data_IF_177168905963
#
_entry.id   IF_177168905963
#
_cell.length_a   1.000
_cell.length_b   1.000
_cell.length_c   1.000
_cell.angle_alpha   90.00
_cell.angle_beta   90.00
_cell.angle_gamma   90.00
#
_symmetry.space_group_name_H-M   'P 1'
#
loop_
_entity.id
_entity.type
_entity.pdbx_description
1 polymer ?
#
# COMPACT_ATOMS: atom_id res chain seq x y z
N UNK A 1 56.25 30.17 26.71
CA UNK A 1 55.47 29.86 25.32
C UNK A 1 54.67 28.57 25.90
N UNK A 2 53.60 28.46 26.86
CA UNK A 2 52.68 27.16 27.22
C UNK A 2 51.78 26.86 25.90
N UNK A 3 51.68 25.53 25.66
CA UNK A 3 51.11 24.73 24.87
C UNK A 3 49.87 24.41 25.35
N UNK A 4 48.91 24.97 23.89
CA UNK A 4 47.66 24.59 24.21
C UNK A 4 46.91 22.81 25.03
N UNK A 5 45.78 22.84 26.33
CA UNK A 5 45.55 21.60 25.97
C UNK A 5 44.68 20.93 25.06
N UNK A 6 45.20 19.44 25.04
CA UNK A 6 44.36 18.59 23.71
C UNK A 6 42.84 18.31 24.73
N UNK A 7 42.25 18.55 23.27
CA UNK A 7 40.69 18.36 23.50
C UNK A 7 39.93 17.13 23.77
N UNK A 8 39.42 16.69 25.16
CA UNK A 8 39.29 15.73 25.59
C UNK A 8 38.12 15.04 24.30
N UNK A 9 38.36 13.33 24.09
CA UNK A 9 37.26 12.98 23.18
C UNK A 9 35.90 12.24 24.27
N UNK A 10 34.69 13.20 23.70
CA UNK A 10 33.89 12.53 24.37
C UNK A 10 33.49 11.00 23.81
N UNK A 11 32.78 10.22 24.53
CA UNK A 11 32.43 8.82 24.36
C UNK A 11 31.24 8.96 23.93
N UNK A 12 31.22 7.98 22.87
CA UNK A 12 30.18 7.60 21.48
C UNK A 12 29.14 7.24 22.11
N UNK A 13 28.18 8.08 22.45
CA UNK A 13 27.07 8.27 22.50
C UNK A 13 26.08 7.72 21.73
N UNK A 14 26.18 6.68 20.80
CA UNK A 14 25.35 5.82 20.14
C UNK A 14 23.93 5.46 20.82
N UNK A 15 23.08 5.97 20.79
CA UNK A 15 21.46 5.88 21.01
C UNK A 15 20.87 3.91 20.37
N UNK A 16 21.24 3.06 21.70
CA UNK A 16 20.79 1.68 21.48
C UNK A 16 19.45 2.03 20.86
N UNK A 17 18.81 1.57 19.62
CA UNK A 17 17.64 1.80 19.22
C UNK A 17 17.00 0.27 19.57
N UNK A 18 16.38 0.44 21.16
CA UNK A 18 15.44 -0.03 21.01
C UNK A 18 14.28 -0.56 20.46
N UNK A 19 14.19 -1.69 19.77
CA UNK A 19 13.14 -1.87 18.57
C UNK A 19 11.93 -1.42 19.16
N UNK A 20 11.90 -0.23 18.52
CA UNK A 20 9.70 0.65 18.62
C UNK A 20 9.27 -1.60 17.73
N UNK A 21 8.86 -1.52 18.41
CA UNK A 21 7.74 -2.39 17.81
C UNK A 21 6.01 -1.62 16.71
N UNK A 22 6.56 -1.53 15.77
CA UNK A 22 5.11 -1.21 15.08
C UNK A 22 4.14 -2.00 15.11
N UNK A 23 3.48 -1.38 16.29
CA UNK A 23 1.88 -1.98 16.59
C UNK A 23 1.27 -0.66 15.30
N UNK A 24 1.12 -1.80 14.37
CA UNK A 24 -0.34 -1.00 13.75
C UNK A 24 -1.52 -1.31 14.64
N UNK A 25 -2.46 0.28 14.91
CA UNK A 25 -2.94 -0.17 15.89
C UNK A 25 -4.31 -1.26 15.68
N UNK A 26 -4.04 -1.97 15.65
CA UNK A 26 -5.07 -3.23 16.07
C UNK A 26 -6.67 -2.91 16.88
N UNK A 27 -7.74 -2.41 16.08
CA UNK A 27 -8.93 -1.73 16.58
C UNK A 27 -8.89 -3.13 17.78
N UNK A 28 -9.73 -3.02 18.68
CA UNK A 28 -10.06 -4.12 19.55
C UNK A 28 -11.59 -4.17 19.24
N UNK A 29 -12.57 -3.09 18.42
CA UNK A 29 -13.64 -3.79 17.78
C UNK A 29 -13.75 -1.86 16.42
N UNK A 30 -14.76 -2.52 15.18
CA UNK A 30 -14.71 -1.78 14.61
C UNK A 30 -15.59 -0.32 15.00
N UNK A 31 -14.65 0.83 14.64
CA UNK A 31 -15.51 2.29 14.74
C UNK A 31 -15.78 2.81 13.41
N UNK A 32 -16.55 3.52 13.51
CA UNK A 32 -17.33 4.89 12.47
C UNK A 32 -16.94 6.13 13.16
N UNK A 33 -16.27 6.71 12.17
CA UNK A 33 -15.72 8.24 12.22
C UNK A 33 -16.62 9.25 11.59
N UNK A 34 -17.16 10.02 11.73
CA UNK A 34 -17.47 11.28 10.00
C UNK A 34 -15.75 11.50 9.47
N UNK A 35 -16.35 12.06 8.34
CA UNK A 35 -15.45 12.79 7.50
C UNK A 35 -16.09 14.16 6.76
N UNK A 36 -15.86 15.20 7.59
CA UNK A 36 -16.49 15.85 6.91
C UNK A 36 -18.23 15.50 7.21
N UNK A 37 -18.98 16.87 6.66
CA UNK A 37 -20.84 16.67 6.63
C UNK A 37 -21.60 15.03 5.72
N UNK A 38 -20.39 14.98 4.99
CA UNK A 38 -20.95 14.13 3.85
C UNK A 38 -20.17 12.80 2.89
N UNK A 39 -19.16 12.26 4.41
CA UNK A 39 -18.51 11.24 4.47
C UNK A 39 -18.64 10.43 5.47
N UNK A 40 -18.75 9.03 5.59
CA UNK A 40 -18.54 8.52 7.00
C UNK A 40 -17.27 7.25 6.57
N UNK A 41 -16.54 7.14 7.73
CA UNK A 41 -15.14 6.55 7.66
C UNK A 41 -15.29 5.22 8.59
N UNK A 42 -16.05 3.37 8.06
CA UNK A 42 -15.69 2.77 9.25
C UNK A 42 -14.31 2.26 8.82
N UNK A 43 -13.60 1.98 10.49
CA UNK A 43 -12.37 1.07 10.32
C UNK A 43 -12.60 0.16 11.21
N UNK A 44 -12.43 -1.18 10.69
CA UNK A 44 -12.60 -2.46 10.80
C UNK A 44 -11.73 -3.15 12.23
N UNK A 45 -11.96 -3.75 12.71
CA UNK A 45 -11.64 -4.51 13.85
C UNK A 45 -10.33 -5.18 13.42
N UNK A 46 -9.27 -5.38 14.63
CA UNK A 46 -8.19 -6.69 14.40
C UNK A 46 -6.88 -6.50 12.97
N UNK A 47 -6.35 -7.19 13.23
CA UNK A 47 -4.91 -6.82 12.11
C UNK A 47 -5.64 -7.28 10.67
N UNK A 48 -4.73 -5.97 9.98
CA UNK A 48 -5.03 -6.31 8.23
C UNK A 48 -5.47 -7.73 7.87
N UNK A 49 -5.99 -8.13 7.33
CA UNK A 49 -6.04 -9.47 7.02
C UNK A 49 -7.22 -9.81 5.66
N UNK A 50 -6.90 -11.14 5.09
CA UNK A 50 -7.60 -11.23 3.62
C UNK A 50 -8.79 -11.35 4.22
N UNK A 51 -9.44 -12.38 5.40
CA UNK A 51 -10.98 -12.36 5.74
C UNK A 51 -11.74 -10.68 6.10
N UNK A 52 -10.91 -10.19 6.75
CA UNK A 52 -11.72 -8.72 7.27
C UNK A 52 -12.01 -7.80 5.86
N UNK A 53 -10.85 -8.02 5.15
CA UNK A 53 -10.90 -6.86 3.65
C UNK A 53 -11.83 -8.07 2.89
N UNK A 54 -12.18 -8.87 2.65
CA UNK A 54 -13.21 -9.69 2.23
C UNK A 54 -14.45 -9.19 2.50
N UNK A 55 -14.71 -8.76 4.06
CA UNK A 55 -15.88 -8.42 4.30
C UNK A 55 -15.97 -7.14 4.23
N UNK A 56 -14.99 -5.74 4.12
CA UNK A 56 -14.96 -4.72 3.80
C UNK A 56 -15.63 -4.59 2.15
N UNK A 57 -15.03 -5.48 1.30
CA UNK A 57 -15.31 -5.50 0.12
C UNK A 57 -16.57 -5.98 0.05
N UNK A 58 -17.48 -7.13 0.23
CA UNK A 58 -18.94 -6.81 0.33
C UNK A 58 -19.93 -6.40 0.91
N UNK A 59 -19.60 -5.30 2.10
CA UNK A 59 -19.88 -4.52 2.53
C UNK A 59 -20.21 -2.90 2.13
N UNK A 60 -19.10 -3.24 1.18
CA UNK A 60 -19.02 -1.72 -0.24
C UNK A 60 -20.02 -2.05 -0.72
N UNK A 61 -20.27 -3.14 -1.31
CA UNK A 61 -21.04 -3.92 -2.73
C UNK A 61 -22.60 -3.55 -2.25
N UNK A 62 -22.72 -3.90 -1.16
CA UNK A 62 -24.36 -4.18 -0.19
C UNK A 62 -24.63 -2.40 0.15
N UNK A 63 -23.38 -1.53 0.26
CA UNK A 63 -24.09 -0.24 0.39
C UNK A 63 -23.93 0.85 -0.83
N UNK A 64 -23.40 0.50 -1.53
CA UNK A 64 -23.65 1.21 -2.87
C UNK A 64 -24.39 1.46 -3.62
N UNK A 65 -25.56 0.89 -3.49
CA UNK A 65 -26.76 0.97 -4.14
C UNK A 65 -27.80 1.66 -3.07
N UNK A 66 -27.51 1.59 -1.79
CA UNK A 66 -28.42 2.37 -0.99
C UNK A 66 -28.81 4.01 -1.10
N UNK A 67 -29.82 4.25 -1.26
CA UNK A 67 -30.50 5.52 -1.39
C UNK A 67 -29.50 6.62 -0.25
N UNK A 68 -29.20 7.88 -0.80
CA UNK A 68 -28.22 8.63 -0.28
C UNK A 68 -26.87 8.20 -0.52
N UNK A 69 -26.25 6.73 -0.84
CA UNK A 69 -24.95 6.91 -0.87
C UNK A 69 -24.52 7.49 -2.86
N UNK A 70 -23.58 8.30 -2.50
CA UNK A 70 -22.74 8.58 -3.64
C UNK A 70 -21.81 7.82 -4.23
N UNK A 71 -21.02 7.48 -3.37
CA UNK A 71 -19.84 6.29 -3.81
C UNK A 71 -19.01 5.49 -2.40
N UNK A 72 -18.59 4.46 -2.71
CA UNK A 72 -17.83 3.77 -1.79
C UNK A 72 -16.91 3.76 -2.13
N UNK A 73 -15.56 4.12 -1.22
CA UNK A 73 -13.93 3.61 -1.40
C UNK A 73 -13.67 2.60 -0.41
N UNK A 74 -13.39 1.36 -0.63
CA UNK A 74 -13.03 0.61 0.15
C UNK A 74 -11.24 0.59 -0.36
N UNK A 75 -10.80 0.99 1.36
CA UNK A 75 -9.13 1.33 1.70
C UNK A 75 -8.69 -0.22 2.38
N UNK A 76 -7.56 -0.15 3.24
CA UNK A 76 -6.95 -0.78 3.94
C UNK A 76 -7.38 -1.19 5.27
N UNK A 77 -8.64 -2.11 5.34
CA UNK A 77 -8.98 -2.26 6.88
C UNK A 77 -10.10 -1.35 7.13
N UNK A 78 -10.44 -0.61 5.96
CA UNK A 78 -11.47 0.61 5.98
C UNK A 78 -12.05 0.84 5.02
N UNK A 79 -13.62 1.43 5.31
CA UNK A 79 -14.46 2.01 3.79
C UNK A 79 -14.52 3.16 3.95
N UNK A 80 -14.43 4.36 3.35
CA UNK A 80 -15.26 5.45 3.65
C UNK A 80 -16.50 5.08 2.69
N UNK A 81 -17.14 6.02 2.82
CA UNK A 81 -18.78 5.95 2.06
C UNK A 81 -19.47 7.57 2.11
N UNK A 82 -18.96 7.56 0.73
CA UNK A 82 -19.37 9.20 0.24
C UNK A 82 -21.08 8.98 0.51
N UNK A 83 -21.97 10.51 0.98
CA UNK A 83 -23.15 10.33 1.48
C UNK A 83 -23.52 11.97 0.69
N UNK A 84 -24.95 11.97 0.33
CA UNK A 84 -25.83 13.47 -0.26
C UNK A 84 -26.09 13.53 1.02
N UNK A 85 -25.52 14.79 1.81
CA UNK A 85 -26.27 15.27 3.12
C UNK A 85 -27.50 15.78 3.05
N UNK A 86 -27.66 15.86 1.90
CA UNK A 86 -29.26 16.38 1.63
C UNK A 86 -30.63 15.42 1.62
N UNK A 87 -29.80 13.72 1.75
CA UNK A 87 -30.99 12.80 2.04
C UNK A 87 -30.72 11.76 3.14
N UNK A 88 -29.04 11.87 2.96
CA UNK A 88 -29.04 10.82 4.77
C UNK A 88 -27.99 11.41 5.92
N UNK A 89 -28.57 12.01 6.71
CA UNK A 89 -27.94 12.37 7.95
C UNK A 89 -26.84 11.32 8.13
N UNK A 90 -25.53 12.17 8.72
CA UNK A 90 -24.14 10.98 8.41
C UNK A 90 -24.00 10.37 9.84
N UNK A 91 -25.06 11.20 11.26
CA UNK A 91 -24.82 10.25 12.39
C UNK A 91 -25.71 9.13 12.40
N UNK A 92 -26.77 9.23 11.85
CA UNK A 92 -27.61 7.91 11.20
C UNK A 92 -27.03 7.05 10.54
N UNK A 93 -26.63 7.73 9.13
CA UNK A 93 -25.79 6.58 8.83
C UNK A 93 -24.60 5.55 9.28
N UNK A 94 -23.79 6.48 10.59
CA UNK A 94 -22.72 5.63 10.89
C UNK A 94 -23.21 4.67 11.61
N UNK A 95 -24.20 4.91 12.30
CA UNK A 95 -24.76 3.61 13.21
C UNK A 95 -25.77 2.81 12.52
N UNK A 96 -25.85 2.82 11.50
CA UNK A 96 -26.28 2.10 10.35
C UNK A 96 -25.44 1.02 9.95
N UNK A 97 -24.45 1.91 9.60
CA UNK A 97 -22.91 1.22 8.88
C UNK A 97 -22.21 0.10 10.14
N UNK A 98 -22.32 0.47 11.25
CA UNK A 98 -21.64 -0.60 11.99
C UNK A 98 -22.43 -1.78 12.56
N UNK A 99 -24.11 -1.65 12.26
CA UNK A 99 -24.55 -2.47 12.04
C UNK A 99 -24.73 -3.87 11.38
N UNK A 100 -24.45 -2.75 9.71
CA UNK A 100 -24.16 -4.00 8.50
C UNK A 100 -23.27 -4.32 8.58
N UNK A 101 -22.29 -3.88 9.36
CA UNK A 101 -20.33 -4.61 9.33
C UNK A 101 -20.73 -5.87 10.34
N UNK A 102 -21.63 -5.77 11.19
CA UNK A 102 -22.13 -7.18 12.38
C UNK A 102 -22.52 -7.94 11.58
N UNK A 103 -23.58 -7.86 10.58
CA UNK A 103 -23.86 -8.77 9.63
C UNK A 103 -23.14 -9.01 8.63
N UNK A 104 -22.43 -8.45 7.98
CA UNK A 104 -21.30 -8.92 7.25
C UNK A 104 -20.25 -9.71 6.99
N UNK A 105 -20.69 -10.95 6.32
CA UNK A 105 -19.32 -12.00 6.23
C UNK A 105 -18.25 -11.59 5.47
N UNK A 106 -17.13 -12.71 5.46
CA UNK A 106 -15.99 -12.37 4.24
C UNK A 106 -16.93 -13.47 3.06
N UNK A 107 -16.70 -12.48 1.98
CA UNK A 107 -17.37 -12.52 0.52
C UNK A 107 -16.35 -13.40 -0.27
N UNK A 108 -16.38 -14.24 -0.60
CA UNK A 108 -15.24 -14.73 -1.76
C UNK A 108 -15.01 -13.73 -3.26
N UNK A 109 -14.20 -12.95 -2.56
CA UNK A 109 -14.05 -12.31 -4.66
C UNK A 109 -13.12 -13.27 -4.92
N UNK A 110 -13.37 -13.81 -5.99
CA UNK A 110 -12.69 -14.67 -6.98
C UNK A 110 -11.90 -13.36 -8.25
N UNK A 111 -10.34 -12.72 -7.88
CA UNK A 111 -9.92 -12.46 -8.97
C UNK A 111 -9.38 -13.16 -9.21
N UNK A 112 -8.64 -12.93 -10.68
CA UNK A 112 -7.58 -13.53 -11.70
C UNK A 112 -6.09 -13.39 -11.18
N UNK A 113 -5.05 -14.43 -11.41
CA UNK A 113 -3.93 -14.44 -11.33
C UNK A 113 -3.18 -13.66 -12.37
N UNK A 114 -2.54 -12.32 -12.01
CA UNK A 114 -1.54 -11.44 -12.74
C UNK A 114 -0.07 -12.21 -12.45
N UNK A 115 1.02 -12.41 -13.44
CA UNK A 115 1.76 -12.55 -13.40
C UNK A 115 2.73 -11.55 -13.76
N UNK A 116 3.84 -11.12 -13.22
CA UNK A 116 4.72 -9.83 -13.83
C UNK A 116 6.11 -10.23 -13.11
N UNK A 117 6.78 -10.01 -14.13
CA UNK A 117 8.21 -9.88 -14.24
C UNK A 117 8.93 -8.56 -13.58
N UNK A 118 9.59 -9.14 -12.88
CA UNK A 118 10.44 -7.69 -12.05
C UNK A 118 11.57 -7.80 -12.30
N UNK A 119 12.19 -6.57 -12.80
CA UNK A 119 14.02 -6.25 -12.68
C UNK A 119 14.00 -5.15 -11.66
N UNK A 120 14.94 -6.01 -10.75
CA UNK A 120 15.04 -5.81 -9.07
C UNK A 120 16.03 -4.72 -9.57
N UNK A 121 16.64 -3.94 -8.83
CA UNK A 121 17.70 -3.02 -8.50
C UNK A 121 18.20 -1.83 -9.73
N UNK A 122 19.34 -1.64 -9.66
CA UNK A 122 19.65 -0.38 -11.05
C UNK A 122 18.80 1.04 -10.76
N UNK A 123 18.85 1.43 -11.67
CA UNK A 123 18.41 3.43 -11.61
C UNK A 123 17.16 3.47 -11.23
N UNK A 124 16.30 2.20 -12.19
CA UNK A 124 14.68 2.17 -11.41
C UNK A 124 14.36 1.33 -10.14
N UNK A 125 15.16 0.87 -9.51
CA UNK A 125 15.24 0.14 -7.76
C UNK A 125 16.95 1.02 -7.25
N UNK A 126 16.25 2.17 -7.11
CA UNK A 126 17.68 2.70 -6.70
C UNK A 126 17.64 2.95 -5.29
N UNK A 127 16.42 2.38 -4.42
CA UNK A 127 16.79 2.08 -3.40
C UNK A 127 17.21 0.46 -2.55
N UNK A 128 17.45 -0.31 -3.65
CA UNK A 128 17.59 -1.18 -3.48
C UNK A 128 18.86 -1.65 -2.21
N UNK A 129 19.98 -0.95 -2.82
CA UNK A 129 21.31 -1.15 -2.34
C UNK A 129 20.92 -1.01 -0.63
N UNK A 130 20.68 0.27 -0.32
CA UNK A 130 20.35 0.42 1.08
C UNK A 130 19.28 0.00 1.80
N UNK A 131 18.13 -0.52 1.04
CA UNK A 131 17.08 -1.56 1.84
C UNK A 131 17.61 -2.82 1.93
N UNK A 132 18.20 -3.41 1.20
CA UNK A 132 18.98 -4.61 1.44
C UNK A 132 19.88 -4.83 2.55
N UNK A 133 21.12 -3.54 2.44
CA UNK A 133 21.61 -3.30 3.70
C UNK A 133 21.17 -2.95 5.17
N UNK A 134 19.69 -2.04 5.30
CA UNK A 134 19.02 -2.19 6.14
C UNK A 134 18.72 -3.54 6.84
N UNK A 135 18.24 -4.10 5.98
CA UNK A 135 17.61 -5.83 6.43
C UNK A 135 19.07 -6.80 6.51
N UNK A 136 19.71 -5.97 6.14
CA UNK A 136 21.44 -7.12 6.33
C UNK A 136 21.30 -8.43 5.54
N UNK A 137 20.61 -7.97 4.30
CA UNK A 137 20.38 -9.46 3.22
C UNK A 137 20.94 -8.66 1.83
N UNK A 138 21.22 -9.20 1.12
CA UNK A 138 21.68 -9.02 -0.67
C UNK A 138 20.69 -8.90 -0.87
N UNK A 139 21.19 -7.92 -1.88
CA UNK A 139 19.94 -7.68 -3.10
C UNK A 139 18.86 -8.81 -4.31
N UNK A 140 19.58 -9.86 -4.04
CA UNK A 140 18.98 -11.01 -4.24
C UNK A 140 18.21 -11.41 -3.62
N UNK A 141 18.83 -11.90 -2.27
CA UNK A 141 17.67 -12.37 -1.19
C UNK A 141 16.41 -11.47 -1.03
N UNK A 142 16.89 -10.00 -1.06
CA UNK A 142 15.28 -9.33 -0.96
C UNK A 142 14.51 -9.52 -2.71
N UNK A 143 14.99 -9.66 -3.36
CA UNK A 143 14.05 -9.95 -4.66
C UNK A 143 13.34 -11.49 -4.70
N UNK A 144 14.24 -12.74 -3.95
CA UNK A 144 13.86 -13.65 -3.57
C UNK A 144 12.38 -13.55 -2.91
N UNK A 145 12.66 -12.91 -1.52
CA UNK A 145 11.11 -12.50 -0.58
C UNK A 145 10.40 -11.76 -0.57
N UNK A 146 10.76 -10.71 -1.81
CA UNK A 146 9.55 -10.30 -2.63
C UNK A 146 8.82 -10.85 -3.57
N UNK A 147 9.26 -11.77 -4.32
CA UNK A 147 8.73 -12.62 -5.23
C UNK A 147 7.93 -13.57 -4.95
N UNK A 148 8.48 -14.38 -3.71
CA UNK A 148 8.11 -15.58 -3.17
C UNK A 148 6.51 -15.51 -3.22
N UNK A 149 6.22 -14.71 -2.24
CA UNK A 149 4.47 -14.57 -1.96
C UNK A 149 3.91 -14.51 -2.96
N UNK A 150 2.43 -14.39 -3.28
CA UNK A 150 1.32 -14.29 -3.72
C UNK A 150 0.51 -13.01 -3.00
N UNK A 151 0.65 -11.95 -4.32
CA UNK A 151 -0.26 -10.40 -3.39
C UNK A 151 -1.43 -10.53 -3.65
N UNK A 152 -2.36 -10.22 -2.79
CA UNK A 152 -3.97 -9.54 -3.26
C UNK A 152 -3.90 -7.91 -3.50
N UNK A 153 -4.73 -7.63 -4.19
CA UNK A 153 -4.86 -6.43 -4.21
C UNK A 153 -6.16 -6.04 -3.42
N UNK A 154 -5.64 -5.32 -2.32
CA UNK A 154 -6.62 -5.09 -1.28
C UNK A 154 -7.35 -3.85 -1.75
N UNK A 155 -6.69 -2.47 -2.19
CA UNK A 155 -7.54 -1.48 -2.36
C UNK A 155 -6.97 -0.92 -3.51
N UNK A 156 -7.81 0.13 -4.14
CA UNK A 156 -6.67 1.15 -5.19
C UNK A 156 -5.96 2.07 -4.55
N UNK A 157 -4.90 2.28 -5.76
CA UNK A 157 -3.96 3.08 -4.96
C UNK A 157 -4.79 4.75 -5.35
N UNK A 158 -3.04 5.22 -5.08
CA UNK A 158 -2.83 6.88 -5.31
C UNK A 158 -3.61 7.48 -6.62
N UNK A 159 -3.27 6.55 -7.97
CA UNK A 159 -3.34 6.90 -9.14
C UNK A 159 -3.91 5.85 -9.52
N UNK A 160 -5.04 6.09 -11.43
CA UNK A 160 -5.41 5.27 -11.55
C UNK A 160 -4.52 4.35 -12.29
N UNK A 161 -4.97 2.67 -11.22
CA UNK A 161 -4.71 1.76 -11.54
C UNK A 161 -3.29 1.40 -10.79
N UNK A 162 -3.30 1.83 -9.50
CA UNK A 162 -1.83 1.40 -8.80
C UNK A 162 -2.88 0.33 -7.45
N UNK A 163 -2.62 -0.50 -7.21
CA UNK A 163 -2.92 -0.70 -6.52
C UNK A 163 -2.20 -1.32 -5.09
N UNK A 164 -2.39 -1.06 -3.75
CA UNK A 164 -2.50 -1.18 -2.53
C UNK A 164 -1.94 -3.10 -2.75
N UNK A 165 -1.33 -3.45 -2.31
CA UNK A 165 -0.86 -5.18 -2.27
C UNK A 165 -0.84 -5.24 -0.76
N UNK A 166 -1.24 -6.89 -0.72
CA UNK A 166 -1.37 -7.36 0.61
C UNK A 166 -0.26 -8.43 0.53
N UNK A 167 0.21 -9.14 1.59
CA UNK A 167 1.01 -10.10 1.14
C UNK A 167 2.60 -10.31 1.47
N UNK A 168 3.56 -9.38 1.51
CA UNK A 168 4.01 -8.57 1.69
C UNK A 168 5.18 -9.67 2.58
N UNK A 169 6.49 -10.30 2.57
CA UNK A 169 7.29 -11.36 3.58
C UNK A 169 7.23 -10.03 4.86
N UNK A 170 6.81 -10.29 6.33
CA UNK A 170 7.50 -9.56 7.00
C UNK A 170 9.20 -9.15 7.26
N UNK A 171 9.94 -9.70 6.74
CA UNK A 171 10.90 -9.36 6.87
C UNK A 171 11.53 -8.45 6.18
N UNK A 172 10.45 -8.13 4.87
CA UNK A 172 10.91 -7.02 4.22
C UNK A 172 9.76 -5.37 4.76
N UNK A 173 9.46 -5.50 5.59
CA UNK A 173 8.56 -4.72 6.50
C UNK A 173 9.79 -3.37 7.07
N UNK A 174 8.93 -2.36 6.16
CA UNK A 174 10.19 -0.97 6.36
C UNK A 174 9.57 0.22 6.54
N UNK A 175 9.58 0.68 7.10
CA UNK A 175 8.92 2.34 7.60
C UNK A 175 8.79 3.08 6.44
N UNK A 176 7.68 3.98 6.19
CA UNK A 176 8.31 4.82 5.25
C UNK A 176 8.57 5.97 5.60
N UNK A 177 9.47 6.24 4.76
CA UNK A 177 10.70 7.61 5.00
C UNK A 177 9.66 8.84 5.36
N UNK A 178 10.00 9.58 6.42
CA UNK A 178 9.59 10.51 6.95
C UNK A 178 9.14 11.77 6.46
N UNK A 179 10.55 11.81 6.04
CA UNK A 179 10.78 13.06 4.47
C UNK A 179 10.78 12.56 3.13
N UNK A 180 9.71 12.79 2.17
CA UNK A 180 9.44 12.04 1.05
C UNK A 180 10.89 12.57 0.33
N UNK A 181 11.32 11.48 -1.02
CA UNK A 181 12.75 11.69 -1.84
C UNK A 181 12.12 11.82 -3.25
N UNK A 182 12.59 12.64 -3.94
CA UNK A 182 12.06 12.18 -4.97
C UNK A 182 12.61 10.61 -5.79
N UNK A 183 11.75 10.27 -6.15
CA UNK A 183 11.94 9.07 -7.04
C UNK A 183 11.10 8.60 -8.60
N UNK A 184 12.11 8.41 -8.99
CA UNK A 184 11.66 7.62 -10.63
C UNK A 184 9.82 7.60 -10.43
N UNK A 185 9.10 8.18 -11.72
CA UNK A 185 7.98 7.19 -11.72
C UNK A 185 7.92 6.15 -12.67
N UNK A 186 6.74 5.27 -12.57
CA UNK A 186 6.47 4.32 -13.84
C UNK A 186 6.18 3.23 -12.92
N UNK A 187 6.44 2.26 -13.54
CA UNK A 187 5.71 0.44 -13.13
C UNK A 187 6.73 0.11 -11.84
N UNK A 188 6.94 1.15 -10.55
CA UNK A 188 8.02 0.77 -9.67
C UNK A 188 7.57 -0.28 -9.13
N UNK A 189 8.35 -1.30 -8.59
CA UNK A 189 7.75 -1.94 -7.18
C UNK A 189 8.49 -0.84 -5.85
N UNK A 190 7.98 -0.80 -5.16
CA UNK A 190 7.77 0.35 -3.82
C UNK A 190 7.46 -0.43 -2.86
N UNK A 191 8.07 -0.81 -1.91
CA UNK A 191 7.94 -1.11 0.26
C UNK A 191 7.41 0.21 0.70
N UNK A 192 6.71 0.16 1.34
CA UNK A 192 6.69 0.94 2.73
C UNK A 192 5.44 0.53 3.96
N UNK A 193 6.31 0.52 5.07
CA UNK A 193 5.24 -0.32 5.62
C UNK A 193 5.36 -1.86 5.42
N UNK A 194 4.40 -2.71 5.78
CA UNK A 194 3.66 -3.86 5.66
C UNK A 194 3.37 -4.17 4.26
N UNK A 195 3.70 -3.18 3.66
CA UNK A 195 2.70 -3.22 1.61
C UNK A 195 3.79 -3.09 0.96
N UNK A 196 3.36 -3.56 -0.42
CA UNK A 196 4.26 -3.56 -1.60
C UNK A 196 3.27 -2.51 -2.08
N UNK A 197 3.74 -2.00 -3.10
CA UNK A 197 2.83 -1.29 -4.11
C UNK A 197 3.80 -1.02 -5.45
N UNK A 198 2.57 -1.21 -6.63
CA UNK A 198 3.18 -1.35 -7.59
C UNK A 198 2.72 -0.02 -8.54
N UNK A 199 4.03 0.81 -9.29
CA UNK A 199 3.01 2.28 -9.87
C UNK A 199 2.84 1.86 -11.11
N UNK A 200 2.10 3.57 -11.64
CA UNK A 200 1.78 3.09 -13.00
C UNK A 200 2.70 3.37 -13.77
N UNK A 201 2.64 2.48 -15.21
CA UNK A 201 4.00 2.89 -16.11
C UNK A 201 3.47 4.16 -16.76
N UNK A 202 4.78 5.17 -17.31
CA UNK A 202 4.65 6.27 -17.53
C UNK A 202 3.62 6.33 -19.49
N UNK A 203 2.72 7.26 -19.70
CA UNK A 203 2.74 7.20 -21.29
C UNK A 203 3.86 7.20 -21.98
N UNK A 204 3.88 6.63 -23.37
CA UNK A 204 5.03 6.45 -24.54
C UNK A 204 4.98 8.07 -24.77
N UNK A 205 6.01 8.75 -24.87
CA UNK A 205 7.35 9.58 -25.08
C UNK A 205 6.53 10.74 -24.22
N UNK A 206 6.34 10.60 -22.56
CA UNK A 206 6.63 11.02 -21.77
C UNK A 206 7.83 11.35 -21.00
N UNK A 207 8.64 12.10 -20.95
CA UNK A 207 9.81 12.47 -20.49
C UNK A 207 10.18 11.90 -19.26
N UNK A 208 11.08 11.53 -18.54
CA UNK A 208 11.70 10.61 -17.28
C UNK A 208 10.67 11.19 -16.12
N UNK A 209 10.07 11.32 -15.67
CA UNK A 209 9.57 12.32 -14.50
C UNK A 209 10.06 11.55 -13.19
N UNK A 210 10.04 12.30 -11.93
CA UNK A 210 10.43 11.57 -10.62
C UNK A 210 9.28 12.31 -10.11
N UNK A 211 9.36 12.14 -8.90
CA UNK A 211 7.57 12.40 -7.66
C UNK A 211 8.06 12.01 -6.47
N UNK A 212 7.71 12.92 -5.36
CA UNK A 212 8.01 12.69 -3.98
C UNK A 212 7.33 11.24 -3.53
N UNK A 213 8.65 10.60 -3.28
CA UNK A 213 7.89 9.24 -2.56
C UNK A 213 8.70 9.38 -1.20
N UNK A 214 7.84 8.58 -0.32
CA UNK A 214 7.87 7.82 1.22
C UNK A 214 8.63 6.15 1.18
N UNK A 215 8.29 5.76 -0.20
CA UNK A 215 8.11 4.64 -0.15
C UNK A 215 9.51 3.91 -0.36
N UNK A 216 10.23 3.18 -0.42
CA UNK A 216 11.47 2.51 -1.13
C UNK A 216 11.29 1.88 -2.60
N UNK A 217 11.90 2.15 -3.51
CA UNK A 217 11.93 1.68 -4.87
C UNK A 217 12.74 0.51 -5.20
N UNK A 218 12.37 -0.59 -5.17
CA UNK A 218 13.74 -1.70 -5.24
C UNK A 218 13.64 -2.81 -6.64
N UNK A 219 12.42 -1.90 -7.66
CA UNK A 219 12.70 -2.40 -9.16
C UNK A 219 11.46 -1.70 -9.97
N UNK A 220 11.72 -2.63 -10.79
CA UNK A 220 10.21 -1.95 -11.83
C UNK A 220 9.79 -2.92 -12.85
N UNK A 221 8.69 -3.03 -13.11
CA UNK A 221 7.83 -3.91 -14.11
C UNK A 221 8.54 -3.48 -15.67
N UNK A 222 9.12 -4.02 -16.20
CA UNK A 222 9.32 -3.50 -17.72
C UNK A 222 8.22 -3.42 -19.03
N UNK A 223 7.26 -4.41 -19.00
CA UNK A 223 6.27 -5.36 -19.49
C UNK A 223 5.16 -4.76 -18.61
N UNK A 224 5.21 -4.03 -17.77
CA UNK A 224 3.44 -3.43 -16.74
C UNK A 224 2.24 -3.21 -17.70
N UNK A 225 1.56 -4.08 -17.89
CA UNK A 225 0.19 -3.72 -18.37
C UNK A 225 -0.43 -2.13 -18.17
N UNK A 226 -0.73 -1.17 -18.92
CA UNK A 226 -1.22 0.01 -18.18
C UNK A 226 -2.69 -0.61 -17.41
N UNK A 227 -2.15 0.23 -16.23
CA UNK A 227 -3.46 0.03 -15.53
C UNK A 227 -4.92 0.49 -15.76
N UNK A 228 -4.17 1.72 -16.38
CA UNK A 228 -5.83 2.49 -16.83
C UNK A 228 -5.94 2.52 -18.27
N UNK A 229 -6.63 2.02 -18.99
CA UNK A 229 -7.01 2.58 -20.68
C UNK A 229 -8.60 2.78 -20.62
N UNK A 230 -8.69 4.07 -20.95
CA UNK A 230 -10.25 4.42 -21.42
C UNK A 230 -10.20 3.89 -22.83
N UNK A 231 -9.88 3.05 -23.81
CA UNK A 231 -10.32 2.08 -24.81
C UNK A 231 -10.26 0.75 -24.46
N UNK A 232 -10.07 0.54 -23.52
CA UNK A 232 -10.38 -1.36 -22.48
C UNK A 232 -11.88 -1.47 -22.10
N UNK A 233 -12.24 -2.78 -21.94
CA UNK A 233 -13.25 -2.59 -20.89
C UNK A 233 -13.41 -4.43 -20.49
N UNK A 234 -12.81 -3.78 -19.17
CA UNK A 234 -12.87 -2.72 -18.26
C UNK A 234 -11.95 -1.99 -18.27
N UNK A 235 -11.83 -0.41 -18.52
CA UNK A 235 -10.56 0.18 -18.27
C UNK A 235 -9.48 0.50 -17.13
N UNK A 236 -10.02 -0.32 -15.69
CA UNK A 236 -9.41 -0.52 -14.59
C UNK A 236 -8.34 -2.21 -15.06
N UNK A 237 -7.34 -2.40 -14.84
CA UNK A 237 -6.56 -3.25 -15.11
C UNK A 237 -6.79 -4.45 -14.05
N UNK A 238 -6.31 -4.09 -12.86
CA UNK A 238 -6.79 -4.67 -11.88
C UNK A 238 -8.05 -4.37 -10.50
N UNK A 239 -8.35 -5.56 -10.72
CA UNK A 239 -9.96 -5.33 -9.76
C UNK A 239 -9.33 -5.59 -8.07
N UNK A 240 -10.20 -5.26 -7.11
CA UNK A 240 -9.72 -5.97 -6.22
C UNK A 240 -10.33 -7.39 -5.85
N UNK A 241 -9.35 -7.68 -5.21
CA UNK A 241 -8.80 -9.40 -5.41
C UNK A 241 -8.48 -10.16 -6.18
N UNK A 242 -8.06 -9.19 -7.33
CA UNK A 242 -6.94 -9.82 -8.17
C UNK A 242 -5.68 -10.21 -7.56
N UNK A 243 -4.82 -11.63 -7.91
CA UNK A 243 -4.02 -12.01 -7.28
C UNK A 243 -2.73 -11.28 -8.19
N UNK A 244 -1.51 -11.14 -7.36
CA UNK A 244 -0.55 -10.70 -8.48
C UNK A 244 1.06 -11.58 -7.90
N UNK A 245 1.42 -12.69 -9.38
CA UNK A 245 2.35 -13.20 -8.56
C UNK A 245 3.74 -11.85 -9.54
N UNK A 246 5.15 -12.35 -8.75
CA UNK A 246 6.10 -11.47 -9.33
C UNK A 246 6.88 -12.55 -9.87
N UNK A 247 7.93 -12.42 -10.86
CA UNK A 247 8.34 -13.25 -11.15
C UNK A 247 9.95 -12.50 -10.94
N UNK A 248 11.12 -13.02 -10.90
CA UNK A 248 12.21 -12.49 -11.17
C UNK A 248 12.61 -12.30 -12.75
N UNK A 249 13.04 -11.72 -13.27
CA UNK A 249 13.58 -11.12 -14.66
C UNK A 249 15.07 -11.53 -14.36
N UNK A 250 15.66 -10.04 -13.44
CA UNK A 250 17.23 -10.11 -13.29
C UNK A 250 16.90 -9.06 -11.99
N UNK A 251 18.03 -9.64 -11.21
CA UNK A 251 18.59 -8.26 -10.32
C UNK A 251 19.93 -7.32 -10.29
N UNK A 252 19.86 -6.53 -10.75
CA UNK A 252 20.88 -5.33 -11.43
C UNK A 252 21.18 -5.14 -10.10
N UNK A 253 22.88 -4.92 -9.57
CA UNK A 253 23.36 -4.74 -8.56
C UNK A 253 23.83 -3.02 -8.64
#
# INVERSE_FOLDING_TARGET
>A
MTPRPACRSKPDDRPSITRMSTSLMNLAAPRVSLCGASAVLLDAEGPLSLPTQERIWSLSERVRDLSGVLDTHPGMNSLLVLLDPLAVDADAFAAELLKRWADTRPGRVRGRTIEMGVVYGGERGIDMPDFAAFHGLSPKEVAELHAAPEYVVFAPGTGPGFGFLFGLDPRLFTPRRQVPVMRPVGSNISIGGGQAGLGTPQRPGVPAATAPTGWHVIGHVPDAPVPFDLNREPPFLLALGDRIRFRIESVVA
#
